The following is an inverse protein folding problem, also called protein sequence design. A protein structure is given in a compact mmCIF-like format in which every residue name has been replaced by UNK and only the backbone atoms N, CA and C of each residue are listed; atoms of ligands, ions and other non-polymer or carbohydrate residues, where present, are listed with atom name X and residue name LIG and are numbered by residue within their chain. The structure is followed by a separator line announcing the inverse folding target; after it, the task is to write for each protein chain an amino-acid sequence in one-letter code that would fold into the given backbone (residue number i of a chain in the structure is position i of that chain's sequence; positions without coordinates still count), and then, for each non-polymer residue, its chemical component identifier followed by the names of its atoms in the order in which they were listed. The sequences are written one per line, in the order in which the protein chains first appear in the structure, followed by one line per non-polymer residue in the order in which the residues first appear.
data_IF_784547499457
#
_entry.id   IF_784547499457
#
_cell.length_a   1.000
_cell.length_b   1.000
_cell.length_c   1.000
_cell.angle_alpha   90.00
_cell.angle_beta   90.00
_cell.angle_gamma   90.00
#
_symmetry.space_group_name_H-M   'P 1'
#
loop_
_entity.id
_entity.type
_entity.pdbx_description
1 polymer ?
#
# COMPACT_ATOMS: atom_id res chain seq x y z
N UNK A 1 -8.84 3.72 7.63
CA UNK A 1 -9.10 4.69 6.98
C UNK A 1 -10.68 4.76 6.71
N UNK A 2 -11.09 5.96 6.50
CA UNK A 2 -12.48 6.18 6.35
C UNK A 2 -13.45 6.09 7.31
N UNK A 3 -12.60 5.90 8.75
CA UNK A 3 -13.65 6.41 9.82
C UNK A 3 -14.02 7.20 10.19
N UNK A 4 -16.05 7.04 10.90
CA UNK A 4 -16.62 7.77 10.80
C UNK A 4 -15.90 9.61 11.12
N UNK A 5 -16.34 10.45 10.49
CA UNK A 5 -15.91 11.82 10.62
C UNK A 5 -14.45 12.40 10.46
N UNK A 6 -13.28 10.95 10.00
CA UNK A 6 -12.55 11.03 9.24
C UNK A 6 -12.44 12.46 8.16
N UNK A 7 -11.15 13.95 8.09
CA UNK A 7 -11.13 14.39 7.69
C UNK A 7 -9.56 14.78 7.06
N UNK A 8 -9.85 15.36 5.58
CA UNK A 8 -8.89 14.91 4.96
C UNK A 8 -6.90 15.30 5.59
N UNK A 9 -7.46 16.75 6.86
CA UNK A 9 -6.06 16.71 7.78
C UNK A 9 -5.75 15.55 8.57
N UNK A 10 -6.67 14.60 8.93
CA UNK A 10 -6.09 13.01 9.62
C UNK A 10 -5.69 12.28 8.80
N UNK A 11 -5.87 12.61 7.25
CA UNK A 11 -5.39 11.46 6.28
C UNK A 11 -3.81 11.99 5.93
N UNK A 12 -3.90 13.78 5.83
CA UNK A 12 -2.43 13.99 5.57
C UNK A 12 -1.39 13.70 6.67
N UNK A 13 -2.07 13.51 7.79
CA UNK A 13 -1.22 13.64 9.27
C UNK A 13 -1.05 11.83 9.29
N UNK A 14 -2.07 10.98 9.12
CA UNK A 14 -1.25 9.30 8.37
C UNK A 14 -0.02 9.30 6.99
N UNK A 15 -0.35 9.91 6.58
CA UNK A 15 0.59 9.80 5.52
C UNK A 15 1.87 10.58 5.98
N UNK A 16 2.19 11.45 6.66
CA UNK A 16 3.42 11.89 7.08
C UNK A 16 3.59 10.57 7.89
N UNK A 17 2.80 10.60 8.97
CA UNK A 17 3.83 9.25 9.68
C UNK A 17 4.18 8.06 8.96
N UNK A 18 3.26 7.29 7.96
CA UNK A 18 3.49 6.41 7.20
C UNK A 18 5.09 6.43 6.52
N UNK A 19 5.10 7.82 6.05
CA UNK A 19 6.32 8.52 5.01
C UNK A 19 7.39 8.52 6.05
N UNK A 20 7.66 8.42 7.59
CA UNK A 20 8.49 8.10 7.96
C UNK A 20 8.51 6.91 8.66
N UNK A 21 7.99 5.84 8.06
CA UNK A 21 7.98 4.41 8.46
C UNK A 21 9.25 4.31 7.05
N UNK A 22 9.10 4.91 6.15
CA UNK A 22 9.89 3.99 5.22
C UNK A 22 11.60 3.73 5.82
N UNK A 23 11.79 2.65 5.02
CA UNK A 23 13.51 2.53 5.30
C UNK A 23 13.27 0.97 6.80
N UNK A 24 12.37 1.51 7.22
CA UNK A 24 12.16 0.46 8.92
C UNK A 24 11.16 -0.89 8.35
N UNK A 25 11.51 -1.93 9.00
CA UNK A 25 11.39 -3.51 8.76
C UNK A 25 10.27 -3.77 9.47
N UNK A 26 8.87 -3.31 8.63
CA UNK A 26 7.46 -2.59 9.06
C UNK A 26 6.70 -2.74 7.61
N UNK A 27 6.26 -3.90 7.67
CA UNK A 27 4.61 -3.90 7.01
C UNK A 27 3.46 -2.91 7.25
N UNK A 28 3.09 -1.99 6.45
CA UNK A 28 1.57 -0.76 7.19
C UNK A 28 0.73 -1.58 6.34
N UNK A 29 -0.47 -2.20 6.79
CA UNK A 29 -1.59 -2.45 6.13
C UNK A 29 -2.85 -1.41 5.92
N UNK A 30 -3.07 -1.11 4.83
CA UNK A 30 -4.50 -0.03 4.85
C UNK A 30 -5.37 -0.73 5.08
N UNK A 31 -5.83 -0.50 6.33
CA UNK A 31 -7.65 -1.35 6.45
C UNK A 31 -8.29 -0.17 6.51
N UNK A 32 -9.30 -0.69 5.89
CA UNK A 32 -10.58 -0.34 5.79
C UNK A 32 -11.22 0.01 6.54
N UNK A 33 -12.35 0.90 6.73
CA UNK A 33 -13.17 0.75 8.16
C UNK A 33 -14.67 0.16 7.27
N UNK A 34 -15.08 -0.76 8.04
CA UNK A 34 -16.71 -1.69 7.62
C UNK A 34 -17.37 -1.13 8.91
N UNK A 35 -18.91 -0.66 8.37
CA UNK A 35 -19.68 -0.91 8.95
C UNK A 35 -20.78 -2.20 9.02
N UNK A 36 -20.64 -2.69 10.05
CA UNK A 36 -21.73 -3.80 10.14
C UNK A 36 -22.90 -3.78 10.24
N UNK A 37 -23.46 -2.78 10.68
CA UNK A 37 -24.71 -2.31 10.50
C UNK A 37 -25.50 -1.88 9.37
N UNK A 38 -24.80 -1.23 8.67
CA UNK A 38 -25.20 -0.63 7.42
C UNK A 38 -24.16 -0.33 6.59
N UNK A 39 -23.68 -1.78 5.70
CA UNK A 39 -22.91 -1.19 5.06
C UNK A 39 -22.63 -0.55 3.93
N UNK A 40 -23.21 0.21 3.28
CA UNK A 40 -23.13 0.89 2.49
C UNK A 40 -22.51 2.09 3.02
N UNK A 41 -22.13 2.27 4.37
CA UNK A 41 -21.15 3.48 4.50
C UNK A 41 -19.88 2.96 5.09
N UNK A 42 -19.73 1.75 4.70
CA UNK A 42 -18.61 0.87 4.56
C UNK A 42 -17.28 2.05 3.61
N UNK A 43 -16.04 2.19 4.24
CA UNK A 43 -15.32 2.36 3.21
C UNK A 43 -14.84 1.56 2.21
N UNK A 44 -15.23 1.55 0.61
CA UNK A 44 -14.67 0.65 -0.55
C UNK A 44 -13.89 1.67 -1.66
N UNK A 45 -13.24 0.99 -2.61
CA UNK A 45 -12.64 1.77 -3.29
C UNK A 45 -13.02 2.96 -3.91
N UNK A 46 -14.19 2.71 -4.37
CA UNK A 46 -15.17 3.75 -5.08
C UNK A 46 -15.35 5.02 -4.22
N UNK A 47 -15.17 4.74 -3.10
CA UNK A 47 -15.12 5.81 -2.01
C UNK A 47 -14.07 6.29 -1.41
N UNK A 48 -12.75 5.86 -2.03
CA UNK A 48 -11.78 6.96 -1.57
C UNK A 48 -11.78 8.40 -2.34
N UNK A 49 -11.54 9.47 -1.35
CA UNK A 49 -10.64 10.64 -1.80
C UNK A 49 -9.98 10.61 -2.59
N UNK A 50 -9.11 11.64 -3.23
CA UNK A 50 -7.65 11.76 -3.67
C UNK A 50 -6.38 11.44 -2.37
N UNK A 51 -6.66 11.86 -1.40
CA UNK A 51 -5.96 11.47 -0.59
C UNK A 51 -5.82 9.92 0.46
N UNK A 52 -7.01 9.61 0.53
CA UNK A 52 -7.23 7.89 0.72
C UNK A 52 -6.88 7.13 -0.38
N UNK A 53 -6.59 7.78 -1.74
CA UNK A 53 -5.79 6.42 -2.52
C UNK A 53 -3.74 6.66 -2.87
N UNK A 54 -3.77 8.05 -1.86
CA UNK A 54 -2.53 8.52 -1.71
C UNK A 54 -1.92 7.42 -0.62
N UNK A 55 -3.12 7.80 -0.11
CA UNK A 55 -2.21 6.94 1.80
C UNK A 55 -2.09 5.25 1.39
N UNK A 56 -3.30 4.69 0.68
CA UNK A 56 -3.33 3.48 0.14
C UNK A 56 -1.91 3.20 -0.41
N UNK A 57 -2.03 3.71 -1.48
CA UNK A 57 -0.55 3.37 -2.50
C UNK A 57 0.75 3.85 -1.60
N UNK A 58 0.99 4.03 -0.97
CA UNK A 58 1.99 5.13 0.15
C UNK A 58 1.95 3.20 1.16
N UNK A 59 0.94 2.86 1.39
CA UNK A 59 1.24 1.57 2.46
C UNK A 59 1.69 0.23 1.55
N UNK A 60 1.23 0.18 0.64
CA UNK A 60 1.51 -1.06 -0.66
C UNK A 60 3.24 -0.72 -0.62
N UNK A 61 3.93 1.12 -0.81
CA UNK A 61 5.29 1.08 -1.60
C UNK A 61 5.94 1.00 -0.53
N UNK A 62 5.60 0.85 0.80
CA UNK A 62 6.74 0.68 1.70
C UNK A 62 6.36 -0.86 2.01
N UNK A 63 5.16 -1.60 2.22
CA UNK A 63 5.04 -2.76 2.47
C UNK A 63 5.59 -4.03 1.43
N UNK A 64 5.91 -2.84 0.36
CA UNK A 64 6.43 -4.12 -0.95
C UNK A 64 7.86 -4.43 -0.79
N UNK A 65 8.00 -3.80 -0.71
CA UNK A 65 9.59 -3.33 -0.18
C UNK A 65 10.35 -4.07 1.19
N UNK A 66 9.49 -3.90 2.25
CA UNK A 66 10.21 -4.70 3.38
C UNK A 66 9.61 -5.85 3.16
N UNK A 67 8.67 -6.45 2.50
CA UNK A 67 8.81 -8.27 2.17
C UNK A 67 9.46 -8.38 1.11
N UNK A 68 9.93 -7.93 -0.22
CA UNK A 68 11.00 -8.60 -0.76
C UNK A 68 12.41 -8.39 0.07
N UNK A 69 12.63 -7.66 0.58
CA UNK A 69 13.56 -7.60 2.13
C UNK A 69 13.57 -9.01 2.45
N UNK A 70 12.42 -8.70 3.41
CA UNK A 70 11.82 -10.39 4.28
C UNK A 70 11.99 -11.52 3.34
N UNK A 71 11.55 -11.43 2.23
CA UNK A 71 11.81 -12.89 1.51
C UNK A 71 13.40 -13.11 1.24
N UNK A 72 14.45 -12.54 0.86
CA UNK A 72 15.96 -12.65 0.86
C UNK A 72 16.30 -12.94 2.21
N UNK A 73 16.04 -12.56 3.33
CA UNK A 73 16.14 -12.82 5.07
C UNK A 73 15.28 -14.35 4.81
N UNK A 74 14.40 -14.74 4.52
CA UNK A 74 13.43 -16.20 4.84
C UNK A 74 14.12 -17.40 4.20
N UNK A 75 14.60 -16.63 2.95
CA UNK A 75 15.52 -17.99 2.24
C UNK A 75 17.04 -17.98 1.97
N UNK A 76 17.42 -17.30 2.89
CA UNK A 76 19.41 -17.39 3.14
C UNK A 76 19.67 -18.75 3.44
N UNK A 77 19.24 -19.88 3.85
CA UNK A 77 19.52 -20.87 4.12
C UNK A 77 18.92 -21.94 3.42
N UNK A 78 18.04 -21.44 2.11
CA UNK A 78 17.91 -22.31 1.04
C UNK A 78 18.94 -22.58 -0.59
N UNK A 79 18.70 -23.64 -1.31
CA UNK A 79 19.93 -24.43 -2.16
C UNK A 79 19.33 -22.06 -2.85
N UNK A 80 20.66 -22.02 -3.40
CA UNK A 80 21.12 -20.63 -4.30
C UNK A 80 19.75 -21.10 -5.12
N UNK A 81 19.34 -21.75 -5.58
CA UNK A 81 18.53 -21.38 -7.05
C UNK A 81 17.08 -21.56 -6.57
N UNK A 82 16.62 -21.34 -5.04
CA UNK A 82 15.57 -21.63 -4.59
C UNK A 82 15.18 -20.61 -4.30
N UNK A 83 16.84 -20.01 -3.85
CA UNK A 83 16.71 -17.95 -3.13
C UNK A 83 16.42 -17.52 -4.62
N UNK A 84 17.11 -17.85 -5.77
CA UNK A 84 16.90 -16.87 -6.75
C UNK A 84 15.30 -16.70 -7.41
N UNK A 85 14.98 -17.89 -7.58
CA UNK A 85 13.24 -17.97 -7.89
C UNK A 85 12.69 -17.14 -6.75
N UNK A 86 12.83 -17.50 -4.99
CA UNK A 86 11.77 -16.66 -4.53
C UNK A 86 12.16 -15.30 -4.83
N UNK A 87 13.73 -14.86 -4.96
CA UNK A 87 13.57 -13.29 -5.38
C UNK A 87 13.12 -12.65 -6.44
N UNK A 88 12.90 -13.39 -7.66
CA UNK A 88 12.56 -13.23 -8.71
C UNK A 88 10.69 -13.33 -8.59
N UNK A 89 10.18 -13.66 -7.91
CA UNK A 89 8.32 -14.02 -7.95
C UNK A 89 8.96 -12.94 -6.63
N UNK A 90 8.80 -12.38 -5.69
CA UNK A 90 9.03 -11.57 -4.80
C UNK A 90 8.86 -10.26 -5.90
N UNK A 91 9.89 -10.48 -6.17
CA UNK A 91 10.47 -8.76 -7.26
C UNK A 91 8.94 -8.48 -8.23
N UNK A 92 8.55 -9.75 -9.01
CA UNK A 92 7.63 -9.37 -10.27
C UNK A 92 6.11 -8.93 -9.11
N UNK A 93 6.11 -10.17 -7.96
CA UNK A 93 4.48 -9.18 -7.39
C UNK A 93 4.61 -8.51 -6.46
N UNK A 94 5.89 -8.03 -6.28
CA UNK A 94 5.73 -6.40 -5.58
C UNK A 94 5.33 -5.45 -6.78
N UNK A 95 6.03 -5.82 -7.71
CA UNK A 95 6.00 -4.36 -8.97
C UNK A 95 4.41 -4.83 -9.51
N UNK A 96 3.83 -5.90 -9.84
CA UNK A 96 2.31 -6.17 -9.99
C UNK A 96 1.64 -5.60 -9.19
N UNK A 97 1.46 -5.71 -8.08
CA UNK A 97 0.88 -5.02 -6.83
C UNK A 97 1.07 -3.78 -6.87
N UNK A 98 1.91 -3.02 -6.88
CA UNK A 98 1.86 -1.61 -6.88
C UNK A 98 2.03 -1.21 -8.58
N UNK A 99 1.53 -1.52 -9.47
CA UNK A 99 0.87 -1.45 -10.77
C UNK A 99 -0.67 -1.58 -10.87
N UNK A 100 -0.74 -2.59 -10.24
CA UNK A 100 -2.51 -2.69 -10.16
C UNK A 100 -2.86 -1.48 -9.30
N UNK A 101 -2.33 -0.87 -8.40
CA UNK A 101 -2.99 -0.09 -7.38
C UNK A 101 -3.04 1.18 -7.73
N UNK A 102 -1.48 1.30 -8.30
CA UNK A 102 -1.50 2.70 -9.32
C UNK A 102 -2.35 2.98 -10.84
N UNK A 103 -2.56 1.71 -11.43
CA UNK A 103 -3.61 1.98 -12.56
C UNK A 103 -5.32 1.77 -12.23
N UNK A 104 -5.44 1.12 -11.01
CA UNK A 104 -6.79 1.23 -10.50
C UNK A 104 -7.07 3.01 -9.89
N UNK A 105 -5.95 3.44 -9.39
CA UNK A 105 -6.39 4.57 -8.66
C UNK A 105 -6.12 5.78 -10.00
N UNK A 106 -5.40 5.31 -11.05
CA UNK A 106 -5.55 6.34 -12.34
C UNK A 106 -6.57 6.20 -13.20
N UNK A 107 -7.46 5.01 -13.20
CA UNK A 107 -8.61 4.80 -13.91
C UNK A 107 -9.63 5.84 -12.87
N UNK A 108 -9.39 5.80 -11.77
CA UNK A 108 -10.57 6.76 -10.85
C UNK A 108 -10.10 8.00 -11.00
N UNK A 109 -8.99 8.84 -10.68
CA UNK A 109 -8.63 9.96 -10.65
C UNK A 109 -8.02 10.38 -11.58
N UNK A 110 -7.85 10.16 -12.60
CA UNK A 110 -7.48 10.60 -13.99
C UNK A 110 -6.04 10.73 -13.55
N UNK A 111 -5.36 10.68 -12.82
CA UNK A 111 -3.68 10.85 -12.69
C UNK A 111 -3.19 9.63 -11.37
N UNK A 112 -2.08 9.83 -11.30
CA UNK A 112 -1.35 9.09 -10.43
C UNK A 112 -1.12 9.51 -9.27
N UNK A 113 -1.53 8.33 -8.14
CA UNK A 113 -2.14 8.33 -6.83
C UNK A 113 -0.22 9.16 -6.19
N UNK A 114 0.50 8.78 -6.67
CA UNK A 114 1.90 9.46 -6.18
C UNK A 114 2.23 10.75 -6.48
N UNK A 115 1.32 11.50 -5.84
CA UNK A 115 1.18 13.42 -6.07
C UNK A 115 2.71 13.34 -5.54
N UNK A 116 3.56 13.30 -5.25
CA UNK A 116 4.72 13.64 -4.40
C UNK A 116 5.82 14.17 -5.98
N UNK A 117 5.75 14.07 -6.68
CA UNK A 117 6.59 14.62 -8.09
C UNK A 117 5.77 16.25 -8.79
N UNK A 118 5.80 16.60 -7.54
CA UNK A 118 6.22 18.61 -7.73
C UNK A 118 6.90 18.99 -6.71
#
# INVERSE_FOLDING_TARGET
MGLPGEQDDDVKDTIELVKRLDGSAFVVVPLLWTDYFRPENSLTTDKFTKLHWKLYYLCWKISTKAIYNWIWYATAHFPPFVRQIAGLVGKLGAAYQLRYVRDKAKSILGEDPDFDNI
#
